data_IF_086090610692
#
_entry.id   IF_086090610692
#
_cell.length_a   1.000
_cell.length_b   1.000
_cell.length_c   1.000
_cell.angle_alpha   90.00
_cell.angle_beta   90.00
_cell.angle_gamma   90.00
#
_symmetry.space_group_name_H-M   'P 1'
#
loop_
_entity.id
_entity.type
_entity.pdbx_description
1 polymer ?
#
# COMPACT_ATOMS: atom_id res chain seq x y z
N UNK A 1 10.14 -17.19 10.89
CA UNK A 1 10.59 -16.69 10.06
C UNK A 1 11.53 -16.80 9.07
N UNK A 2 12.28 -16.60 10.18
CA UNK A 2 13.39 -16.62 9.54
C UNK A 2 13.64 -15.17 8.69
N UNK A 3 13.57 -15.71 6.71
CA UNK A 3 13.80 -14.55 6.24
C UNK A 3 12.70 -13.12 6.33
N UNK A 4 12.99 -12.06 5.81
CA UNK A 4 12.23 -11.32 6.07
C UNK A 4 10.62 -11.51 5.29
N UNK A 5 9.41 -10.93 5.41
CA UNK A 5 8.11 -11.27 4.68
C UNK A 5 7.91 -11.37 3.49
N UNK A 6 7.75 -12.17 2.44
CA UNK A 6 7.46 -11.91 1.23
C UNK A 6 6.55 -11.10 0.96
N UNK A 7 6.81 -10.45 -0.50
CA UNK A 7 5.98 -9.32 -1.12
C UNK A 7 4.15 -10.34 -0.91
N UNK A 8 3.93 -11.46 -0.78
CA UNK A 8 2.76 -11.62 -0.58
C UNK A 8 2.51 -11.34 0.59
N UNK A 9 3.47 -11.75 2.17
CA UNK A 9 2.68 -11.16 3.46
C UNK A 9 2.47 -10.21 3.47
N UNK A 10 3.66 -8.80 2.78
CA UNK A 10 3.23 -7.71 3.06
C UNK A 10 2.30 -7.02 2.32
N UNK A 11 1.70 -7.84 0.96
CA UNK A 11 0.45 -7.30 0.53
C UNK A 11 -0.81 -7.69 1.99
N UNK A 12 -0.77 -9.14 2.23
CA UNK A 12 -2.14 -9.65 3.04
C UNK A 12 -2.08 -8.45 4.44
N UNK A 13 -0.40 -8.18 5.00
CA UNK A 13 -0.53 -7.34 5.99
C UNK A 13 -1.77 -5.66 5.42
N UNK A 14 -0.92 -5.13 4.66
CA UNK A 14 -1.64 -3.98 4.34
C UNK A 14 -2.92 -4.19 3.70
N UNK A 15 -3.69 -5.38 3.27
CA UNK A 15 -4.96 -5.54 2.84
C UNK A 15 -5.70 -5.55 4.55
N UNK A 16 -5.40 -6.16 5.29
CA UNK A 16 -5.50 -5.83 6.37
C UNK A 16 -6.09 -4.74 7.41
N UNK A 17 -4.69 -4.36 6.86
CA UNK A 17 -5.33 -2.73 7.53
C UNK A 17 -5.90 -2.12 6.46
N UNK A 18 -6.34 -1.75 5.77
CA UNK A 18 -6.54 -1.41 4.61
C UNK A 18 -8.18 -1.48 5.19
N UNK A 19 -8.78 -2.65 5.31
CA UNK A 19 -9.97 -2.75 5.92
C UNK A 19 -10.11 -2.66 7.38
N UNK A 20 -9.36 -2.54 7.92
CA UNK A 20 -8.93 -2.36 9.64
C UNK A 20 -9.84 -0.71 9.50
N UNK A 21 -8.75 0.14 8.82
CA UNK A 21 -9.12 1.91 8.75
C UNK A 21 -10.59 2.27 8.14
N UNK A 22 -10.81 0.96 7.23
CA UNK A 22 -12.92 1.45 6.50
C UNK A 22 -13.55 1.17 7.40
N UNK A 23 -13.18 0.48 8.31
CA UNK A 23 -13.94 0.25 9.25
C UNK A 23 -14.22 1.35 10.43
N UNK A 24 -13.10 1.67 10.19
CA UNK A 24 -12.68 2.75 11.45
C UNK A 24 -12.98 4.10 11.46
N UNK A 25 -12.93 3.92 9.95
CA UNK A 25 -12.96 5.93 9.78
C UNK A 25 -13.82 6.02 8.81
N UNK A 26 -14.38 6.64 9.11
CA UNK A 26 -15.76 7.32 7.93
C UNK A 26 -15.01 8.34 6.71
N UNK A 27 -15.28 7.60 4.80
CA UNK A 27 -15.16 8.06 3.65
C UNK A 27 -13.47 7.16 3.44
N UNK A 28 -13.31 8.21 2.38
CA UNK A 28 -12.36 7.13 1.80
C UNK A 28 -11.06 8.02 1.87
N UNK A 29 -10.81 9.39 2.06
CA UNK A 29 -10.15 10.08 2.38
C UNK A 29 -9.20 10.07 3.61
N UNK A 30 -9.86 9.63 4.73
CA UNK A 30 -9.27 9.24 5.94
C UNK A 30 -8.45 8.16 5.70
N UNK A 31 -8.49 7.13 5.33
CA UNK A 31 -8.66 5.98 5.19
C UNK A 31 -7.22 6.11 4.44
N UNK A 32 -7.20 6.38 2.87
CA UNK A 32 -5.98 6.75 2.13
C UNK A 32 -4.96 7.34 2.88
N UNK A 33 -5.00 8.49 3.55
CA UNK A 33 -3.98 9.23 4.28
C UNK A 33 -3.40 8.74 5.49
N UNK A 34 -4.07 7.13 6.14
CA UNK A 34 -3.19 6.52 7.02
C UNK A 34 -2.69 5.70 6.17
N UNK A 35 -2.85 5.05 4.82
CA UNK A 35 -2.58 4.29 3.88
C UNK A 35 -1.11 5.08 3.21
N UNK A 36 -1.34 6.40 3.35
CA UNK A 36 0.16 6.99 2.46
C UNK A 36 0.91 7.20 4.15
N UNK A 37 0.95 7.22 5.07
CA UNK A 37 1.76 7.47 5.99
C UNK A 37 2.45 5.77 5.84
N UNK A 38 1.73 4.64 6.12
CA UNK A 38 2.29 3.68 6.23
C UNK A 38 3.37 3.18 4.69
N UNK A 39 2.75 3.39 3.69
CA UNK A 39 3.53 3.47 2.51
C UNK A 39 5.30 4.24 2.57
N UNK A 40 5.08 5.68 3.18
CA UNK A 40 6.46 6.24 3.85
C UNK A 40 7.21 5.08 4.11
N UNK A 41 7.00 4.09 5.10
CA UNK A 41 7.79 3.22 5.68
C UNK A 41 7.67 1.48 4.79
N UNK A 42 6.68 1.23 4.14
CA UNK A 42 6.74 0.08 3.66
C UNK A 42 7.86 0.04 2.02
N UNK A 43 7.22 1.29 1.21
CA UNK A 43 8.19 1.58 0.22
C UNK A 43 9.48 1.63 0.21
N UNK A 44 10.12 1.23 1.20
CA UNK A 44 11.43 1.35 1.38
C UNK A 44 12.02 -0.08 0.89
N UNK A 45 11.33 -0.94 0.80
CA UNK A 45 11.51 -2.49 0.16
C UNK A 45 11.19 -2.43 -1.15
N UNK A 46 10.40 -1.60 -2.00
CA UNK A 46 10.67 -1.48 -3.18
C UNK A 46 11.30 -1.07 -3.81
N UNK A 47 11.51 -1.83 -5.29
CA UNK A 47 12.89 -0.86 -6.01
C UNK A 47 12.62 0.29 -6.46
N UNK A 48 11.36 0.68 -6.67
CA UNK A 48 11.08 1.84 -7.25
C UNK A 48 9.27 2.08 -7.11
N UNK A 49 9.42 2.78 -6.29
CA UNK A 49 7.95 2.87 -5.51
C UNK A 49 7.59 4.53 -5.89
N UNK A 50 8.18 5.25 -6.39
CA UNK A 50 7.99 6.81 -6.37
C UNK A 50 6.85 6.72 -7.48
N UNK A 51 6.47 6.42 -8.46
CA UNK A 51 5.77 6.54 -9.24
C UNK A 51 4.22 6.33 -8.54
N UNK A 52 4.45 4.67 -8.23
CA UNK A 52 3.32 4.06 -7.89
C UNK A 52 2.23 4.71 -6.61
N UNK A 53 3.86 5.41 -5.75
CA UNK A 53 3.28 6.72 -4.58
C UNK A 53 2.66 7.78 -5.03
N UNK A 54 3.15 7.91 -6.19
CA UNK A 54 2.31 9.78 -6.26
C UNK A 54 0.93 8.86 -7.17
N UNK A 55 0.96 8.11 -7.53
CA UNK A 55 -0.09 7.31 -8.33
C UNK A 55 -1.54 7.37 -7.14
N UNK A 56 -0.73 6.44 -6.32
CA UNK A 56 -1.78 6.76 -4.72
C UNK A 56 -2.18 7.18 -4.25
N UNK A 57 -1.57 8.77 -4.10
CA UNK A 57 -1.44 9.90 -3.53
C UNK A 57 -3.11 10.72 -4.34
N UNK A 58 -2.19 10.53 -5.87
CA UNK A 58 -3.89 11.16 -6.92
C UNK A 58 -4.78 10.67 -6.83
N UNK A 59 -4.94 8.90 -6.31
CA UNK A 59 -6.24 8.50 -6.45
C UNK A 59 -7.30 9.32 -5.48
N UNK A 60 -8.60 9.28 -6.33
CA UNK A 60 -9.74 9.48 -6.13
C UNK A 60 -10.37 8.89 -4.94
N UNK A 61 -10.46 7.54 -5.31
CA UNK A 61 -11.02 6.45 -4.20
C UNK A 61 -10.14 5.62 -3.97
N UNK A 62 -10.93 4.43 -3.23
CA UNK A 62 -10.13 3.46 -2.91
C UNK A 62 -10.03 2.40 -3.98
N UNK A 63 -10.71 2.39 -5.25
CA UNK A 63 -10.55 1.52 -6.17
C UNK A 63 -9.08 2.00 -7.13
N UNK A 64 -9.13 3.45 -7.19
CA UNK A 64 -8.11 4.10 -7.91
C UNK A 64 -6.13 3.32 -6.93
N UNK A 65 -7.11 3.84 -5.67
CA UNK A 65 -5.43 3.76 -4.70
C UNK A 65 -4.97 2.11 -4.78
N UNK A 66 -6.21 1.06 -5.17
CA UNK A 66 -5.95 -0.38 -5.17
C UNK A 66 -5.38 -0.86 -6.14
N UNK A 67 -5.76 0.34 -7.96
CA UNK A 67 -4.87 0.11 -8.50
C UNK A 67 -3.87 0.37 -8.57
N UNK A 68 -3.22 1.03 -7.75
CA UNK A 68 -1.78 1.58 -8.06
C UNK A 68 -1.17 0.67 -7.24
N UNK A 69 -1.44 0.17 -6.22
CA UNK A 69 -1.07 -0.73 -4.93
C UNK A 69 -0.87 -2.16 -6.20
N UNK A 70 -1.67 -2.52 -6.68
CA UNK A 70 -1.52 -3.89 -7.94
C UNK A 70 -0.57 -3.72 -8.53
N UNK A 71 -0.33 -2.70 -9.00
CA UNK A 71 0.43 -2.39 -10.15
C UNK A 71 1.86 -2.46 -9.77
N UNK A 72 2.25 -1.63 -8.25
CA UNK A 72 2.97 -1.56 -7.53
C UNK A 72 4.05 -3.05 -7.25
N UNK A 73 2.93 -4.31 -6.93
CA UNK A 73 3.06 -5.56 -6.64
C UNK A 73 3.65 -6.20 -7.45
N UNK A 74 2.96 -5.82 -8.77
CA UNK A 74 3.04 -6.86 -10.09
C UNK A 74 4.46 -6.33 -10.75
N UNK A 75 4.52 -5.03 -10.39
CA UNK A 75 5.77 -4.37 -11.52
C UNK A 75 6.69 -4.57 -11.33
N UNK A 76 7.07 -4.15 -9.52
CA UNK A 76 8.44 -4.07 -8.58
C UNK A 76 8.64 -5.35 -7.81
N UNK A 77 9.76 -5.00 -7.51
CA UNK A 77 10.36 -6.12 -6.29
C UNK A 77 10.03 -5.81 -5.17
N UNK A 78 9.99 -6.40 -3.99
CA UNK A 78 9.79 -5.98 -2.82
C UNK A 78 11.04 -6.87 -2.05
N UNK A 79 12.08 -6.07 -1.90
CA UNK A 79 13.39 -6.83 -1.28
C UNK A 79 14.14 -6.00 -0.14
N UNK A 80 13.80 -6.88 0.98
CA UNK A 80 14.03 -6.33 2.30
C UNK A 80 15.29 -7.45 2.86
#
# INVERSE_FOLDING_TARGET
>A
GGPAASAQELRTYHDRLLEAYRHRLSGNQPVMHRMWELWAYLSAGFTRPEPYLKRMRKAKNLSEYRAAVDALFREQRYTT
#
